data_IF_773515876325
#
_entry.id   IF_773515876325
#
_cell.length_a   1.000
_cell.length_b   1.000
_cell.length_c   1.000
_cell.angle_alpha   90.00
_cell.angle_beta   90.00
_cell.angle_gamma   90.00
#
_symmetry.space_group_name_H-M   'P 1'
#
loop_
_entity.id
_entity.type
_entity.pdbx_description
1 polymer ?
#
# COMPACT_ATOMS: atom_id res chain seq x y z
N UNK A 1 -11.58 8.63 54.75
CA UNK A 1 -12.54 8.06 54.17
C UNK A 1 -11.83 7.37 52.56
N UNK A 2 -12.47 6.11 52.81
CA UNK A 2 -11.66 5.25 51.80
C UNK A 2 -11.83 5.57 50.74
N UNK A 3 -11.13 5.35 49.80
CA UNK A 3 -11.22 5.52 47.95
C UNK A 3 -10.93 3.94 47.57
N UNK A 4 -12.41 3.43 46.50
CA UNK A 4 -12.33 2.42 46.26
C UNK A 4 -12.50 2.73 44.50
N UNK A 5 -12.05 1.95 44.01
CA UNK A 5 -11.31 1.87 42.43
C UNK A 5 -11.82 1.05 41.83
N UNK A 6 -13.07 0.49 40.58
CA UNK A 6 -13.00 -0.31 40.24
C UNK A 6 -12.97 0.10 38.54
N UNK A 7 -12.22 -1.40 38.00
CA UNK A 7 -11.68 -1.17 36.86
C UNK A 7 -12.75 -2.35 35.87
N UNK A 8 -12.37 -2.50 34.82
CA UNK A 8 -12.98 -3.12 33.83
C UNK A 8 -11.81 -3.47 32.33
N UNK A 9 -11.56 -4.48 32.12
CA UNK A 9 -10.73 -4.68 30.94
C UNK A 9 -11.18 -5.34 29.80
N UNK A 10 -10.93 -4.84 28.98
CA UNK A 10 -11.44 -5.39 27.90
C UNK A 10 -10.74 -6.09 26.55
N UNK A 11 -10.90 -6.94 26.02
CA UNK A 11 -9.84 -7.66 24.94
C UNK A 11 -9.51 -6.63 24.17
N UNK A 12 -8.46 -6.72 23.60
CA UNK A 12 -7.76 -5.82 22.79
C UNK A 12 -8.14 -6.28 21.07
N UNK A 13 -8.89 -5.54 20.17
CA UNK A 13 -10.37 -5.99 18.59
C UNK A 13 -8.67 -6.86 17.97
N UNK A 14 -9.29 -7.62 16.93
CA UNK A 14 -8.40 -8.42 15.96
C UNK A 14 -7.57 -7.54 15.46
N UNK A 15 -6.85 -8.00 14.25
CA UNK A 15 -5.82 -7.07 13.71
C UNK A 15 -6.97 -6.49 12.51
N UNK A 16 -6.73 -5.36 12.01
CA UNK A 16 -7.24 -4.99 10.49
C UNK A 16 -5.97 -5.18 9.68
N UNK A 17 -6.61 -5.90 8.70
CA UNK A 17 -5.07 -6.34 7.57
C UNK A 17 -5.65 -5.61 6.25
N UNK A 18 -4.81 -4.60 5.80
CA UNK A 18 -4.62 -4.07 4.00
C UNK A 18 -4.18 -5.13 3.48
N UNK A 19 -4.74 -5.68 2.32
CA UNK A 19 -3.75 -5.81 1.14
C UNK A 19 -3.92 -5.25 0.01
N UNK A 20 -3.03 -4.96 -0.80
CA UNK A 20 -2.80 -3.53 -2.05
C UNK A 20 -2.18 -4.30 -3.04
N UNK A 21 -2.45 -4.03 -4.18
CA UNK A 21 -1.19 -4.29 -4.84
C UNK A 21 -1.12 -2.99 -5.65
N UNK A 22 -0.09 -2.19 -6.39
CA UNK A 22 0.72 -1.70 -7.62
C UNK A 22 1.76 -1.79 -8.46
N UNK A 23 1.66 -1.10 -9.30
CA UNK A 23 2.32 -1.09 -10.46
C UNK A 23 3.92 -0.83 -9.99
N UNK A 24 5.33 -1.48 -10.42
CA UNK A 24 7.05 -0.65 -10.60
C UNK A 24 6.77 0.27 -10.65
N UNK A 25 7.10 1.47 -9.71
CA UNK A 25 7.22 2.94 -9.66
C UNK A 25 6.00 3.59 -9.16
N UNK A 26 4.61 3.16 -8.89
CA UNK A 26 4.11 3.35 -8.14
C UNK A 26 4.17 3.64 -6.52
N UNK A 27 3.71 4.79 -5.67
CA UNK A 27 3.24 4.79 -4.60
C UNK A 27 2.42 4.10 -4.23
N UNK A 28 2.34 3.41 -2.90
CA UNK A 28 1.11 3.56 -1.97
C UNK A 28 1.23 3.88 -0.62
N UNK A 29 0.36 5.54 -0.22
CA UNK A 29 0.71 5.99 1.09
C UNK A 29 -0.45 5.09 2.11
N UNK A 30 -0.08 5.05 2.98
CA UNK A 30 -0.75 4.11 4.10
C UNK A 30 -0.17 4.72 5.66
N UNK A 31 -1.16 4.72 6.19
CA UNK A 31 -0.58 5.44 7.73
C UNK A 31 0.11 6.71 7.83
N UNK A 32 0.16 7.17 6.78
CA UNK A 32 0.98 8.45 6.49
C UNK A 32 2.48 8.29 6.07
N UNK A 33 2.62 7.17 5.59
CA UNK A 33 3.80 6.32 4.94
C UNK A 33 4.14 6.53 3.80
N UNK A 34 4.76 6.43 2.98
CA UNK A 34 4.31 5.94 1.50
C UNK A 34 5.35 4.51 1.53
N UNK A 35 4.67 3.97 0.73
CA UNK A 35 5.64 2.31 -0.19
C UNK A 35 5.18 2.13 -1.55
N UNK A 36 6.57 2.40 -1.42
CA UNK A 36 7.38 1.79 -2.79
C UNK A 36 8.01 0.43 -3.40
N UNK A 37 7.57 -0.75 -2.42
CA UNK A 37 8.20 -1.64 -1.99
C UNK A 37 7.04 -2.42 -1.79
N UNK A 38 8.07 -4.14 -1.84
CA UNK A 38 7.14 -5.06 -1.09
C UNK A 38 6.38 -4.97 0.20
N UNK A 39 5.45 -5.54 0.53
CA UNK A 39 5.25 -5.34 2.45
C UNK A 39 4.91 -6.58 2.40
N UNK A 40 4.80 -7.25 3.83
CA UNK A 40 4.84 -8.27 4.18
C UNK A 40 4.34 -8.60 5.77
N UNK A 41 2.98 -7.93 6.11
CA UNK A 41 2.88 -8.06 7.37
C UNK A 41 3.26 -7.24 7.68
N UNK A 42 3.31 -5.55 7.16
CA UNK A 42 3.82 -4.25 8.06
C UNK A 42 2.80 -3.95 8.84
N UNK A 43 3.57 -3.67 10.30
CA UNK A 43 2.47 -3.72 11.03
C UNK A 43 2.79 -2.00 11.81
N UNK A 44 1.31 -1.43 12.05
CA UNK A 44 1.11 -0.22 12.81
C UNK A 44 0.62 -0.45 14.37
N UNK A 45 1.12 -0.64 15.01
CA UNK A 45 0.06 -0.52 16.46
C UNK A 45 -0.93 0.78 16.74
N UNK A 46 -2.46 0.45 17.33
CA UNK A 46 -3.06 0.99 17.84
C UNK A 46 -2.83 1.80 19.19
N UNK A 47 -3.26 2.87 19.32
CA UNK A 47 -1.99 3.92 20.07
C UNK A 47 -2.48 4.09 21.28
N UNK A 48 -3.30 3.32 21.54
CA UNK A 48 -3.88 3.27 22.98
C UNK A 48 -4.25 1.34 23.65
N UNK A 49 -3.97 0.71 22.79
CA UNK A 49 -3.54 -0.69 23.32
C UNK A 49 -5.13 -1.42 23.29
N UNK A 50 -5.99 -0.94 22.95
CA UNK A 50 -7.74 -1.02 22.99
C UNK A 50 -7.98 -0.90 21.44
N UNK A 51 -6.88 0.15 20.84
CA UNK A 51 -7.65 -0.06 19.16
C UNK A 51 -7.08 -0.75 18.63
N UNK A 52 -7.55 -1.67 17.17
CA UNK A 52 -6.93 -2.97 16.76
C UNK A 52 -5.83 -2.28 16.00
N UNK A 53 -4.53 -3.57 15.74
CA UNK A 53 -3.29 -3.18 15.44
C UNK A 53 -4.02 -2.74 13.39
N UNK A 54 -2.98 -1.88 13.06
CA UNK A 54 -3.06 -2.20 11.78
C UNK A 54 -1.91 -2.66 10.81
N UNK A 55 -2.32 -4.00 9.44
CA UNK A 55 -1.31 -4.47 9.05
C UNK A 55 -1.06 -4.45 7.79
N UNK A 56 -0.31 -4.35 7.15
CA UNK A 56 -0.04 -4.19 5.35
C UNK A 56 0.70 -5.31 4.85
N UNK A 57 -0.19 -5.71 4.09
CA UNK A 57 0.74 -6.69 2.65
C UNK A 57 0.19 -5.78 1.30
N UNK A 58 1.51 -5.62 0.96
CA UNK A 58 1.44 -4.53 -0.41
C UNK A 58 2.44 -5.50 -1.20
N UNK A 59 1.83 -5.97 -3.03
CA UNK A 59 2.58 -6.86 -3.83
C UNK A 59 2.67 -5.60 -4.48
N UNK A 60 4.09 -5.33 -5.40
CA UNK A 60 4.69 -4.57 -5.88
C UNK A 60 4.84 -5.53 -7.24
N UNK A 61 4.21 -5.17 -8.47
CA UNK A 61 4.15 -6.01 -9.84
C UNK A 61 5.18 -5.29 -10.68
N UNK A 62 5.81 -6.47 -11.53
CA UNK A 62 6.36 -5.78 -13.16
C UNK A 62 5.00 -4.17 -13.39
N UNK A 63 6.01 -3.13 -13.98
CA UNK A 63 5.14 -2.37 -15.06
C UNK A 63 4.86 -3.48 -16.68
N UNK A 64 3.69 -3.53 -17.32
CA UNK A 64 3.43 -3.83 -18.61
C UNK A 64 4.76 -3.54 -19.51
N UNK A 65 5.09 -4.70 -20.16
CA UNK A 65 6.29 -3.89 -20.98
C UNK A 65 6.03 -3.18 -21.93
N UNK A 66 6.35 -1.96 -22.48
CA UNK A 66 6.41 -0.58 -23.30
C UNK A 66 5.64 -1.31 -24.92
N UNK A 67 5.07 -1.06 -25.47
CA UNK A 67 4.30 -1.26 -26.87
C UNK A 67 5.59 -0.53 -27.61
N UNK A 68 6.63 -1.20 -28.13
CA UNK A 68 7.30 -0.48 -29.41
C UNK A 68 6.62 -0.70 -30.84
N UNK A 69 6.22 0.57 -31.44
CA UNK A 69 6.13 0.31 -32.83
C UNK A 69 6.92 0.80 -33.52
N UNK A 70 7.85 -0.09 -34.67
CA UNK A 70 9.07 0.42 -35.34
C UNK A 70 8.37 0.25 -37.05
N UNK A 71 8.89 1.64 -37.63
CA UNK A 71 8.34 2.16 -38.82
C UNK A 71 9.30 2.57 -39.59
N UNK A 72 9.18 2.37 -41.05
CA UNK A 72 10.37 2.89 -42.24
C UNK A 72 9.34 3.18 -43.08
N UNK A 73 9.87 4.71 -43.10
CA UNK A 73 9.05 5.58 -44.81
C UNK A 73 10.14 5.72 -45.33
N UNK A 74 10.24 5.84 -46.63
CA UNK A 74 10.66 6.62 -47.80
C UNK A 74 10.72 8.03 -47.71
N UNK A 75 11.91 8.47 -47.94
CA UNK A 75 12.48 9.92 -48.20
C UNK A 75 11.23 10.60 -48.37
N UNK A 76 11.13 11.48 -47.95
CA UNK A 76 9.95 12.63 -48.25
C UNK A 76 8.45 12.47 -47.60
N UNK A 77 8.86 11.09 -47.09
CA UNK A 77 7.45 10.43 -46.61
C UNK A 77 7.13 10.89 -45.42
N UNK A 78 5.95 11.41 -44.98
CA UNK A 78 5.65 11.84 -43.25
C UNK A 78 4.89 10.35 -42.19
N UNK A 79 5.14 10.56 -41.69
CA UNK A 79 4.61 9.51 -40.58
C UNK A 79 3.86 10.67 -39.37
N UNK A 80 2.80 9.82 -39.12
CA UNK A 80 1.66 10.32 -38.04
C UNK A 80 1.57 9.40 -37.06
N UNK A 81 2.11 9.61 -35.98
CA UNK A 81 1.47 8.80 -34.72
C UNK A 81 0.42 8.99 -34.24
N UNK A 82 -0.41 8.30 -33.17
CA UNK A 82 -1.63 8.31 -32.80
C UNK A 82 -1.52 7.61 -31.52
#
# INVERSE_FOLDING_TARGET
ADQVLNLTVTPKPADIVTNQTICSGATFTWNGTDYTTNQTGTRFPGADGCTADQVLNLTVTPKPADIVTNQTICSGATFTWN
#
